data_IF_943739274256
#
_entry.id   IF_943739274256
#
_cell.length_a   1.000
_cell.length_b   1.000
_cell.length_c   1.000
_cell.angle_alpha   90.00
_cell.angle_beta   90.00
_cell.angle_gamma   90.00
#
_symmetry.space_group_name_H-M   'P 1'
#
loop_
_entity.id
_entity.type
_entity.pdbx_description
1 polymer ?
#
# COMPACT_ATOMS: atom_id res chain seq x y z
N UNK A 1 -22.90 -11.03 -18.21
CA UNK A 1 -23.00 -11.23 -16.58
C UNK A 1 -22.61 -10.02 -15.65
N UNK A 2 -23.41 -9.99 -14.94
CA UNK A 2 -23.42 -8.89 -13.98
C UNK A 2 -22.31 -9.35 -12.92
N UNK A 3 -20.58 -8.62 -13.17
CA UNK A 3 -20.07 -8.88 -12.19
C UNK A 3 -20.35 -8.36 -11.01
N UNK A 4 -20.05 -9.04 -9.93
CA UNK A 4 -20.20 -8.33 -8.91
C UNK A 4 -19.36 -7.25 -8.20
N UNK A 5 -19.66 -6.54 -8.30
CA UNK A 5 -18.89 -5.12 -7.40
C UNK A 5 -18.59 -5.44 -5.84
N UNK A 6 -17.20 -5.66 -6.00
CA UNK A 6 -16.75 -5.66 -4.33
C UNK A 6 -17.07 -4.28 -3.86
N UNK A 7 -17.57 -4.47 -2.24
CA UNK A 7 -17.35 -3.89 -1.61
C UNK A 7 -16.52 -2.31 -1.62
N UNK A 8 -15.04 -3.07 -2.16
CA UNK A 8 -13.52 -2.35 -2.37
C UNK A 8 -13.56 -1.23 -3.66
N UNK A 9 -14.46 -2.18 -4.87
CA UNK A 9 -14.21 -1.48 -6.53
C UNK A 9 -15.51 -0.98 -6.46
N UNK A 10 -15.52 0.62 -5.87
CA UNK A 10 -16.97 1.35 -6.51
C UNK A 10 -16.76 2.06 -7.88
N UNK A 11 -17.71 2.84 -8.12
CA UNK A 11 -17.69 3.75 -9.25
C UNK A 11 -16.88 4.90 -9.21
N UNK A 12 -16.59 5.26 -7.77
CA UNK A 12 -15.98 6.80 -7.70
C UNK A 12 -14.39 6.01 -7.71
N UNK A 13 -14.33 4.53 -6.98
CA UNK A 13 -12.38 4.50 -7.08
C UNK A 13 -11.86 4.00 -8.63
N UNK A 14 -13.25 3.44 -9.23
CA UNK A 14 -12.76 3.55 -10.77
C UNK A 14 -12.83 4.75 -11.72
N UNK A 15 -13.38 5.33 -11.69
CA UNK A 15 -13.82 6.95 -12.26
C UNK A 15 -12.35 7.45 -11.43
N UNK A 16 -11.88 7.86 -10.07
CA UNK A 16 -10.55 8.36 -9.64
C UNK A 16 -9.34 7.53 -10.68
N UNK A 17 -9.27 6.37 -10.54
CA UNK A 17 -8.46 6.00 -11.16
C UNK A 17 -8.12 6.09 -12.73
N UNK A 18 -9.51 5.89 -13.45
CA UNK A 18 -9.39 6.34 -14.70
C UNK A 18 -9.36 8.10 -14.99
N UNK A 19 -9.26 8.64 -14.27
CA UNK A 19 -8.74 10.40 -14.14
C UNK A 19 -7.77 10.19 -14.37
N UNK A 20 -7.03 9.65 -13.30
CA UNK A 20 -5.43 9.25 -12.63
C UNK A 20 -4.95 9.04 -14.00
N UNK A 21 -5.82 8.21 -14.64
CA UNK A 21 -4.52 7.94 -16.01
C UNK A 21 -5.30 8.33 -17.21
N UNK A 22 -6.17 9.33 -17.33
CA UNK A 22 -6.39 10.01 -18.66
C UNK A 22 -5.27 11.39 -18.63
N UNK A 23 -5.15 11.54 -17.43
CA UNK A 23 -4.30 12.54 -17.00
C UNK A 23 -2.71 12.76 -17.51
N UNK A 24 -1.95 11.49 -17.40
CA UNK A 24 -0.63 11.46 -18.19
C UNK A 24 -1.09 11.33 -19.24
N UNK A 25 0.15 12.27 -19.74
CA UNK A 25 0.20 11.95 -21.73
C UNK A 25 1.00 11.01 -22.33
N UNK A 26 0.35 9.73 -22.61
CA UNK A 26 0.33 8.42 -22.44
C UNK A 26 1.46 8.13 -24.21
N UNK A 27 1.69 9.51 -24.62
CA UNK A 27 1.95 9.78 -26.29
C UNK A 27 4.00 9.13 -26.36
N UNK A 28 4.33 9.01 -25.61
CA UNK A 28 5.51 8.78 -25.20
C UNK A 28 6.00 7.34 -24.59
N UNK A 29 4.67 6.48 -24.16
CA UNK A 29 4.92 4.90 -23.54
C UNK A 29 4.47 4.34 -24.88
N UNK A 30 5.94 3.47 -25.33
CA UNK A 30 5.59 2.61 -26.15
C UNK A 30 5.31 1.00 -25.43
N UNK A 31 3.79 1.26 -25.52
CA UNK A 31 3.02 -0.03 -25.10
C UNK A 31 2.98 -0.61 -24.20
N UNK A 32 3.59 -0.31 -22.74
CA UNK A 32 3.84 -0.50 -21.20
C UNK A 32 3.42 0.47 -20.49
N UNK A 33 2.59 0.16 -20.19
CA UNK A 33 2.28 0.92 -18.63
C UNK A 33 2.62 -0.17 -17.28
N UNK A 34 3.06 1.09 -16.77
CA UNK A 34 3.23 0.42 -15.16
C UNK A 34 2.32 0.90 -14.14
N UNK A 35 1.06 -0.11 -13.39
CA UNK A 35 0.36 0.48 -12.58
C UNK A 35 1.22 -0.28 -11.29
N UNK A 36 1.14 0.54 -10.33
CA UNK A 36 2.03 0.11 -8.79
C UNK A 36 0.27 0.47 -8.36
N UNK A 37 -0.09 -0.53 -7.93
CA UNK A 37 -1.54 -0.47 -6.75
C UNK A 37 -1.18 -1.67 -5.84
N UNK A 38 -1.70 -0.94 -4.95
CA UNK A 38 -1.56 -0.99 -3.22
C UNK A 38 -2.55 -2.47 -3.04
N UNK A 39 -1.53 -3.59 -3.06
CA UNK A 39 -1.70 -4.71 -2.91
C UNK A 39 -2.03 -5.12 -1.72
N UNK A 40 -3.29 -5.82 -1.07
CA UNK A 40 -4.04 -6.69 -0.47
C UNK A 40 -3.24 -7.58 0.58
N UNK A 41 -1.57 -7.75 0.08
CA UNK A 41 -1.01 -8.62 1.45
C UNK A 41 -1.22 -9.88 1.04
N UNK A 42 -1.77 -10.38 0.03
CA UNK A 42 -2.24 -12.08 -0.13
C UNK A 42 -1.03 -13.05 -0.82
N UNK A 43 0.13 -12.29 -0.69
CA UNK A 43 1.40 -13.23 -1.01
C UNK A 43 2.37 -13.00 0.04
N UNK A 44 1.65 -12.67 1.09
CA UNK A 44 2.27 -12.56 2.63
C UNK A 44 1.98 -13.30 3.78
N UNK A 45 2.58 -13.91 4.44
CA UNK A 45 2.02 -15.14 5.63
C UNK A 45 1.19 -14.65 6.43
N UNK A 46 -0.22 -15.41 6.90
CA UNK A 46 -1.28 -15.22 7.09
C UNK A 46 -1.49 -14.46 8.40
N UNK A 47 -0.09 -14.30 9.62
CA UNK A 47 0.39 -13.53 10.46
C UNK A 47 0.71 -11.91 10.13
N UNK A 48 1.00 -11.86 8.99
CA UNK A 48 1.03 -10.27 8.85
C UNK A 48 0.00 -9.54 8.10
N UNK A 49 -1.01 -10.77 7.71
CA UNK A 49 -2.30 -10.06 7.40
C UNK A 49 -2.94 -9.56 8.95
N UNK A 50 -3.15 -10.07 9.69
CA UNK A 50 -3.71 -9.79 11.20
C UNK A 50 -2.46 -8.61 11.42
N UNK A 51 -1.60 -8.86 11.30
CA UNK A 51 -1.06 -7.05 11.76
C UNK A 51 -2.12 -6.17 11.53
N UNK A 52 -1.44 -6.26 9.64
CA UNK A 52 -2.02 -5.44 9.18
C UNK A 52 -3.42 -5.22 9.25
N UNK A 53 -4.44 -5.95 9.66
CA UNK A 53 -5.68 -5.62 10.15
C UNK A 53 -5.81 -4.94 11.64
N UNK A 54 -4.97 -5.42 12.74
CA UNK A 54 -4.95 -4.75 13.93
C UNK A 54 -4.34 -2.95 13.45
N UNK A 55 -3.50 -3.09 12.77
CA UNK A 55 -2.92 -2.06 12.24
C UNK A 55 -4.48 -0.65 11.77
N UNK A 56 -5.39 -1.18 10.84
CA UNK A 56 -6.09 -0.69 9.87
C UNK A 56 -7.27 -0.35 11.07
N UNK A 57 -7.96 -1.29 12.23
CA UNK A 57 -7.69 -0.38 13.42
C UNK A 57 -7.80 0.68 14.05
N UNK A 58 -6.47 0.97 14.29
CA UNK A 58 -5.71 1.78 14.93
C UNK A 58 -6.06 2.77 14.02
N UNK A 59 -5.93 2.63 12.87
CA UNK A 59 -6.03 4.25 11.61
C UNK A 59 -7.04 4.41 12.06
N UNK A 60 -8.45 3.80 11.82
CA UNK A 60 -9.92 4.11 11.27
C UNK A 60 -10.01 4.88 12.91
N UNK A 61 -9.53 4.24 13.93
CA UNK A 61 -9.72 5.30 15.28
C UNK A 61 -8.75 6.65 15.34
N UNK A 62 -7.09 6.34 14.80
CA UNK A 62 -6.65 8.29 14.91
C UNK A 62 -7.13 8.72 13.16
N UNK A 63 -7.46 8.49 12.62
CA UNK A 63 -8.06 9.21 11.90
C UNK A 63 -9.02 10.11 12.26
N UNK A 64 -9.92 9.45 12.87
CA UNK A 64 -11.03 10.46 13.60
C UNK A 64 -10.88 11.41 14.43
N UNK A 65 -9.41 11.66 14.57
CA UNK A 65 -8.87 12.38 16.13
C UNK A 65 -8.48 13.27 15.80
N UNK A 66 -8.93 14.51 16.71
CA UNK A 66 -8.24 16.18 16.17
C UNK A 66 -7.12 16.06 16.05
N UNK A 67 -6.58 17.07 15.08
CA UNK A 67 -5.19 16.98 14.85
C UNK A 67 -4.09 16.51 15.46
N UNK A 68 -3.72 17.54 16.98
CA UNK A 68 -3.17 17.32 18.08
C UNK A 68 -3.26 16.16 18.38
N UNK A 69 -4.36 15.19 18.78
CA UNK A 69 -4.53 13.96 19.14
C UNK A 69 -3.98 12.36 18.38
N UNK A 70 -4.08 13.05 16.75
CA UNK A 70 -3.37 11.96 15.55
C UNK A 70 -2.12 12.34 15.60
N UNK A 71 -1.09 13.61 15.90
CA UNK A 71 0.08 14.12 15.60
C UNK A 71 0.24 13.13 16.56
N UNK A 72 0.18 13.25 18.20
CA UNK A 72 0.31 12.54 19.25
C UNK A 72 0.60 10.94 19.50
N UNK A 73 -0.18 10.19 19.26
CA UNK A 73 -0.63 8.76 18.73
C UNK A 73 0.70 8.20 17.87
N UNK A 74 0.62 9.08 16.70
CA UNK A 74 1.58 9.01 15.06
C UNK A 74 2.98 8.64 16.35
N UNK A 75 2.91 9.74 16.98
CA UNK A 75 4.33 10.16 17.99
C UNK A 75 4.76 8.79 18.43
N UNK A 76 3.87 8.31 19.55
CA UNK A 76 3.93 7.29 20.33
C UNK A 76 4.15 6.11 19.57
N UNK A 77 3.48 5.59 18.20
CA UNK A 77 3.10 4.77 17.43
C UNK A 77 4.80 4.43 17.04
N UNK A 78 5.78 5.68 16.73
CA UNK A 78 6.66 5.83 15.57
C UNK A 78 7.88 5.65 16.86
N UNK A 79 7.98 5.63 18.08
CA UNK A 79 8.68 5.55 19.28
C UNK A 79 8.59 3.78 19.81
N UNK A 80 7.25 3.82 20.07
CA UNK A 80 6.59 2.48 20.43
C UNK A 80 7.21 1.19 19.67
N UNK A 81 6.89 1.38 17.99
CA UNK A 81 6.28 0.03 17.35
C UNK A 81 7.72 0.36 16.20
N UNK A 82 7.65 1.65 15.46
CA UNK A 82 8.73 1.70 14.08
C UNK A 82 9.97 1.33 14.75
N UNK A 83 10.52 2.56 15.64
CA UNK A 83 11.80 2.55 15.99
C UNK A 83 12.79 1.25 16.93
N UNK A 84 11.67 0.48 17.40
CA UNK A 84 12.45 -0.54 17.88
C UNK A 84 12.15 -1.83 16.97
N UNK A 85 11.65 -2.03 16.53
CA UNK A 85 11.32 -2.96 15.05
C UNK A 85 12.23 -2.46 13.93
N UNK A 86 12.79 -1.25 13.90
CA UNK A 86 13.88 -0.65 12.43
C UNK A 86 14.77 -0.83 13.16
N UNK A 87 14.87 -0.82 14.43
CA UNK A 87 16.27 -1.12 15.28
C UNK A 87 17.05 -2.25 15.48
N UNK A 88 15.85 -3.36 15.41
CA UNK A 88 16.03 -4.73 15.80
C UNK A 88 16.36 -5.70 14.02
N UNK A 89 15.60 -4.78 13.73
CA UNK A 89 16.18 -5.37 11.91
C UNK A 89 17.83 -4.81 11.67
N UNK A 90 17.82 -3.89 12.09
CA UNK A 90 19.56 -3.50 11.74
C UNK A 90 20.21 -3.94 12.33
N UNK A 91 20.00 -4.13 13.77
CA UNK A 91 20.97 -5.55 14.42
C UNK A 91 20.99 -6.47 13.68
N UNK A 92 20.17 -7.12 13.38
CA UNK A 92 19.53 -8.56 12.86
C UNK A 92 20.43 -8.67 11.66
N UNK A 93 20.15 -7.92 10.70
CA UNK A 93 21.03 -7.47 9.34
C UNK A 93 22.64 -7.46 9.65
N UNK A 94 22.86 -6.80 10.61
CA UNK A 94 24.34 -6.52 10.82
C UNK A 94 24.74 -7.37 11.42
N UNK A 95 24.30 -8.70 12.26
CA UNK A 95 24.66 -9.70 12.30
C UNK A 95 24.82 -10.94 11.20
N UNK A 96 24.19 -10.80 10.14
CA UNK A 96 24.56 -11.54 8.63
C UNK A 96 23.03 -12.09 8.81
N UNK A 97 22.09 -11.93 9.83
CA UNK A 97 20.31 -12.61 9.16
C UNK A 97 19.82 -11.89 8.13
N UNK A 98 18.87 -12.85 7.70
CA UNK A 98 18.29 -12.22 6.41
C UNK A 98 16.99 -12.00 6.78
N UNK A 99 16.64 -10.05 6.69
CA UNK A 99 15.30 -9.30 7.59
C UNK A 99 14.48 -9.23 6.71
N UNK A 100 14.08 -9.49 5.05
CA UNK A 100 13.29 -9.22 4.06
C UNK A 100 11.77 -9.25 4.74
N UNK A 101 11.63 -10.23 5.53
CA UNK A 101 10.11 -10.71 6.55
C UNK A 101 9.94 -10.18 7.37
N UNK A 102 11.38 -9.39 8.02
CA UNK A 102 11.01 -9.22 9.14
C UNK A 102 10.19 -7.96 9.32
N UNK A 103 9.02 -7.51 10.28
CA UNK A 103 8.43 -6.47 10.19
C UNK A 103 9.07 -5.02 10.40
N UNK A 104 8.38 -4.32 9.41
CA UNK A 104 9.23 -2.82 9.35
C UNK A 104 11.23 -2.78 9.13
N UNK A 105 11.24 -3.96 8.18
CA UNK A 105 12.36 -3.85 7.86
C UNK A 105 13.23 -2.73 6.85
N UNK A 106 12.37 -2.26 5.96
CA UNK A 106 12.51 -1.42 5.23
C UNK A 106 13.14 0.00 5.58
N UNK A 107 12.52 -0.06 7.21
CA UNK A 107 13.57 1.54 7.77
C UNK A 107 14.48 1.17 8.70
N UNK A 108 14.72 0.02 8.29
CA UNK A 108 16.47 -0.34 9.56
C UNK A 108 17.91 0.49 9.22
N UNK A 109 17.46 1.29 7.71
CA UNK A 109 18.19 2.66 7.67
C UNK A 109 18.14 3.80 7.81
N UNK A 110 16.44 3.75 7.69
CA UNK A 110 16.06 5.19 7.95
C UNK A 110 16.39 6.26 9.16
N UNK A 111 15.92 7.21 9.01
CA UNK A 111 16.09 8.23 10.43
C UNK A 111 14.75 8.40 10.89
N UNK A 112 14.76 8.40 12.39
CA UNK A 112 13.77 8.41 13.43
C UNK A 112 12.64 9.07 12.89
N UNK A 113 13.01 10.60 12.04
CA UNK A 113 12.34 11.82 11.53
C UNK A 113 11.55 10.87 10.34
N UNK A 114 12.28 10.30 9.93
CA UNK A 114 11.33 9.71 8.42
C UNK A 114 10.40 8.36 9.20
N UNK A 115 10.53 8.00 10.00
CA UNK A 115 9.28 6.91 10.56
C UNK A 115 8.43 7.42 10.94
N UNK A 116 8.25 9.11 12.30
CA UNK A 116 7.58 9.62 12.52
C UNK A 116 6.40 9.84 11.58
N UNK A 117 7.31 10.91 10.32
CA UNK A 117 6.25 11.37 9.13
C UNK A 117 5.28 10.20 8.74
N UNK A 118 6.05 9.11 8.30
CA UNK A 118 5.48 7.73 7.60
C UNK A 118 3.87 7.30 8.75
N UNK A 119 4.59 7.32 9.85
CA UNK A 119 3.68 6.68 10.95
C UNK A 119 2.14 7.91 11.04
N UNK A 120 2.82 9.16 11.02
CA UNK A 120 1.46 10.66 10.53
C UNK A 120 1.01 9.93 9.33
N UNK A 121 1.38 9.84 8.17
CA UNK A 121 0.58 9.62 7.07
C UNK A 121 0.31 8.63 6.95
N UNK A 122 0.08 7.34 7.71
CA UNK A 122 -0.19 5.89 7.25
C UNK A 122 -1.44 5.81 8.43
N UNK A 123 -1.34 6.52 9.93
CA UNK A 123 -2.73 6.27 10.90
C UNK A 123 -3.56 7.19 10.72
N UNK A 124 -2.66 9.10 10.02
CA UNK A 124 -3.37 10.31 10.09
C UNK A 124 -4.12 10.20 9.24
N UNK A 125 -4.51 9.48 7.51
CA UNK A 125 -5.58 9.40 6.78
C UNK A 125 -6.54 8.12 6.96
N UNK A 126 -7.80 7.91 6.46
CA UNK A 126 -8.97 6.83 6.74
C UNK A 126 -8.70 6.15 5.84
N UNK A 127 -7.79 6.87 4.66
CA UNK A 127 -8.37 5.87 3.18
C UNK A 127 -6.57 5.10 2.89
N UNK A 128 -7.07 3.63 3.11
CA UNK A 128 -5.97 2.75 2.59
C UNK A 128 -6.90 1.70 1.85
N UNK A 129 -7.19 2.00 0.89
CA UNK A 129 -7.76 1.27 -0.58
C UNK A 129 -7.10 0.28 -0.97
N UNK A 130 -6.52 -1.23 -0.63
CA UNK A 130 -6.36 -2.06 -0.96
C UNK A 130 -6.55 -2.88 -1.29
N UNK A 131 -6.16 -3.34 -2.68
CA UNK A 131 -6.68 -3.89 -3.84
C UNK A 131 -6.29 -5.67 -4.30
N UNK A 132 -6.67 -6.80 -4.54
CA UNK A 132 -6.44 -7.94 -5.07
C UNK A 132 -6.09 -8.17 -6.26
N UNK A 133 -5.81 -9.55 -6.78
CA UNK A 133 -5.23 -9.29 -8.33
C UNK A 133 -6.25 -8.82 -9.54
N UNK A 134 -7.85 -9.45 -8.70
CA UNK A 134 -8.53 -10.02 -9.90
C UNK A 134 -9.45 -8.17 -9.79
N UNK A 135 -9.62 -7.33 -8.66
CA UNK A 135 -10.31 -6.28 -8.68
C UNK A 135 -9.18 -5.34 -8.80
N UNK A 136 -7.84 -5.50 -9.31
CA UNK A 136 -6.57 -4.72 -10.09
C UNK A 136 -7.27 -4.95 -11.38
N UNK A 137 -7.31 -5.89 -11.82
CA UNK A 137 -7.75 -6.45 -13.19
C UNK A 137 -9.19 -5.65 -13.37
N UNK A 138 -9.92 -5.98 -12.99
CA UNK A 138 -11.22 -5.62 -13.00
C UNK A 138 -11.27 -4.03 -13.85
N UNK A 139 -10.61 -3.35 -12.29
CA UNK A 139 -10.39 -1.90 -12.86
C UNK A 139 -9.82 -1.45 -14.11
N UNK A 140 -8.50 -2.22 -14.30
CA UNK A 140 -7.93 -1.89 -15.71
C UNK A 140 -9.14 -2.21 -16.83
N UNK A 141 -9.22 -3.16 -16.41
CA UNK A 141 -10.15 -3.50 -18.02
C UNK A 141 -11.65 -2.76 -18.18
N UNK A 142 -12.35 -2.05 -17.01
CA UNK A 142 -13.39 -0.98 -16.65
C UNK A 142 -12.32 0.35 -17.91
N UNK A 143 -11.32 0.45 -17.19
CA UNK A 143 -10.81 1.56 -18.01
C UNK A 143 -10.41 1.53 -19.38
N UNK A 144 -10.64 -0.28 -19.72
CA UNK A 144 -10.75 -0.04 -21.19
C UNK A 144 -9.46 -0.37 -21.49
N UNK A 145 -8.34 -1.08 -20.98
CA UNK A 145 -7.15 -1.97 -20.81
C UNK A 145 -7.08 -2.93 -21.03
N UNK A 146 -6.47 -3.74 -22.07
CA UNK A 146 -6.28 -5.10 -22.35
C UNK A 146 -4.75 -5.44 -22.31
N UNK A 147 -4.72 -7.09 -22.60
CA UNK A 147 -3.66 -8.05 -22.41
C UNK A 147 -2.96 -7.61 -20.68
N UNK A 148 -3.49 -7.74 -19.82
CA UNK A 148 -3.21 -7.37 -18.27
C UNK A 148 -2.31 -8.42 -17.69
N UNK A 149 -1.04 -7.77 -17.71
CA UNK A 149 -0.33 -9.00 -17.48
C UNK A 149 0.65 -8.17 -15.91
N UNK A 150 0.55 -9.22 -14.53
CA UNK A 150 1.19 -8.80 -13.54
C UNK A 150 2.82 -9.30 -13.11
N UNK A 151 3.37 -8.40 -12.68
CA UNK A 151 4.98 -9.18 -12.15
C UNK A 151 5.11 -9.91 -11.14
N UNK A 152 5.90 -10.60 -11.37
CA UNK A 152 5.73 -11.98 -10.07
C UNK A 152 6.50 -10.84 -8.48
N UNK A 153 7.20 -10.12 -9.14
CA UNK A 153 8.09 -9.15 -8.23
C UNK A 153 7.49 -8.71 -6.88
N UNK A 154 7.69 -8.74 -5.60
CA UNK A 154 7.15 -8.39 -4.09
C UNK A 154 6.35 -7.45 -4.54
N UNK A 155 6.69 -6.40 -5.11
CA UNK A 155 5.71 -5.21 -5.32
C UNK A 155 4.34 -5.30 -6.80
N UNK A 156 3.56 -5.63 -6.58
CA UNK A 156 2.40 -5.78 -8.04
C UNK A 156 2.58 -4.81 -8.92
N UNK A 157 3.49 -4.97 -9.71
CA UNK A 157 3.24 -4.24 -11.06
C UNK A 157 2.60 -5.02 -12.25
N UNK A 158 1.37 -3.92 -12.28
CA UNK A 158 0.33 -4.60 -13.83
C UNK A 158 1.00 -3.74 -14.85
N UNK A 159 0.79 -4.41 -15.84
CA UNK A 159 1.00 -3.89 -17.17
C UNK A 159 -0.30 -4.06 -18.10
N UNK A 160 -0.91 -3.31 -18.55
CA UNK A 160 -1.79 -3.22 -19.57
C UNK A 160 -1.62 -2.15 -20.82
N UNK A 161 -2.12 -2.35 -22.06
CA UNK A 161 -1.65 -2.02 -23.14
C UNK A 161 -3.52 -1.16 -23.50
N UNK A 162 -3.26 0.07 -23.68
CA UNK A 162 -4.73 0.58 -24.04
C UNK A 162 -5.54 0.64 -25.17
N UNK A 163 -6.47 0.64 -25.95
CA UNK A 163 -7.24 0.09 -26.91
C UNK A 163 -6.55 1.33 -27.83
#
# INVERSE_FOLDING_TARGET
>A
MELLITENIDKQVVAGFGDEWSRFDQSILTDKELAKIYYRFDNRPAWFRTIWKSSDVIRKFVSQLPHNLRFSVSQFLAATVYFPLARTAKILEKIGGNVEKFPLSQYRNNSFYTMRTDALDRFGTSLEKRFTKNEIRQMMEECGLKNITFSETSFWTAIGFKK
#
